data_IF_342145114527
#
_entry.id   IF_342145114527
#
_cell.length_a   1.000
_cell.length_b   1.000
_cell.length_c   1.000
_cell.angle_alpha   90.00
_cell.angle_beta   90.00
_cell.angle_gamma   90.00
#
_symmetry.space_group_name_H-M   'P 1'
#
loop_
_entity.id
_entity.type
_entity.pdbx_description
1 polymer ?
#
# COMPACT_ATOMS: atom_id res chain seq x y z
N UNK A 1 -12.49 14.34 35.55
CA UNK A 1 -12.19 15.64 34.57
C UNK A 1 -10.81 14.94 33.96
N UNK A 2 -11.32 14.22 32.80
CA UNK A 2 -10.06 14.10 31.54
C UNK A 2 -10.47 14.51 30.51
N UNK A 3 -10.72 15.83 30.15
CA UNK A 3 -11.09 17.10 29.38
C UNK A 3 -10.18 18.41 29.34
N UNK A 4 -9.15 18.32 29.05
CA UNK A 4 -8.54 19.35 29.31
C UNK A 4 -8.01 19.35 27.65
N UNK A 5 -8.62 20.32 27.37
CA UNK A 5 -8.81 20.90 25.74
C UNK A 5 -7.30 20.68 24.96
N UNK A 6 -6.99 19.61 23.94
CA UNK A 6 -5.94 19.72 23.40
C UNK A 6 -6.35 20.46 22.18
N UNK A 7 -6.08 21.73 21.64
CA UNK A 7 -6.34 22.71 20.93
C UNK A 7 -5.82 21.46 19.68
N UNK A 8 -6.40 21.67 18.71
CA UNK A 8 -6.20 20.91 17.42
C UNK A 8 -5.41 21.44 16.74
N UNK A 9 -5.24 22.50 17.16
CA UNK A 9 -3.57 23.52 16.28
C UNK A 9 -2.28 22.62 17.05
N UNK A 10 -2.04 22.21 18.29
CA UNK A 10 -0.77 21.98 19.02
C UNK A 10 -0.22 20.20 18.68
N UNK A 11 -1.33 19.37 18.03
CA UNK A 11 -0.92 18.31 17.58
C UNK A 11 -0.30 17.98 16.68
N UNK A 12 -0.31 19.48 15.39
CA UNK A 12 0.49 19.41 13.76
C UNK A 12 1.99 19.19 13.81
N UNK A 13 2.51 19.87 14.83
CA UNK A 13 3.83 19.92 14.90
C UNK A 13 4.75 19.75 15.35
N UNK A 14 4.42 18.90 17.00
CA UNK A 14 5.76 18.68 17.62
C UNK A 14 6.28 17.26 17.91
N UNK A 15 6.12 15.97 17.02
CA UNK A 15 6.89 15.28 16.58
C UNK A 15 7.60 15.15 14.99
N UNK A 16 8.24 15.79 14.47
CA UNK A 16 9.15 15.24 13.75
C UNK A 16 9.00 14.01 13.12
N UNK A 17 7.57 13.36 13.10
CA UNK A 17 7.24 12.48 12.45
C UNK A 17 7.98 11.90 10.77
N UNK A 18 8.96 11.52 10.46
CA UNK A 18 9.67 11.66 9.25
C UNK A 18 9.24 10.41 8.66
N UNK A 19 8.18 10.31 8.01
CA UNK A 19 7.51 9.02 7.60
C UNK A 19 8.43 8.80 6.17
N UNK A 20 8.68 7.36 6.59
CA UNK A 20 9.67 6.74 5.07
C UNK A 20 8.68 7.10 4.15
N UNK A 21 9.44 7.74 2.64
CA UNK A 21 8.65 7.69 1.92
C UNK A 21 8.20 6.68 0.97
N UNK A 22 6.95 6.28 0.47
CA UNK A 22 6.90 5.63 -0.41
C UNK A 22 7.27 5.72 -1.66
N UNK A 23 7.97 4.69 -1.51
CA UNK A 23 8.76 4.41 -3.28
C UNK A 23 7.21 4.01 -4.61
N UNK A 24 7.98 4.89 -5.35
CA UNK A 24 6.78 5.20 -6.78
C UNK A 24 6.89 4.04 -7.75
N UNK A 25 6.25 2.86 -6.93
CA UNK A 25 6.49 1.62 -7.78
C UNK A 25 5.65 1.72 -9.58
N UNK A 26 6.25 1.08 -9.90
CA UNK A 26 6.05 1.25 -11.64
C UNK A 26 5.63 -0.56 -11.98
N UNK A 27 5.32 -0.45 -13.71
CA UNK A 27 4.55 -2.06 -14.33
C UNK A 27 5.49 -2.98 -13.50
N UNK A 28 6.97 -2.88 -13.75
CA UNK A 28 7.54 -4.25 -13.30
C UNK A 28 7.78 -4.63 -11.79
N UNK A 29 7.92 -3.41 -11.61
CA UNK A 29 7.87 -3.41 -9.44
C UNK A 29 6.56 -3.75 -8.95
N UNK A 30 5.59 -3.87 -9.63
CA UNK A 30 3.75 -4.46 -9.47
C UNK A 30 4.31 -5.79 -9.54
N UNK A 31 5.04 -5.80 -11.25
CA UNK A 31 4.75 -7.18 -11.36
C UNK A 31 6.06 -8.26 -10.47
N UNK A 32 6.97 -7.66 -10.25
CA UNK A 32 8.15 -8.20 -9.36
C UNK A 32 7.34 -8.54 -7.70
N UNK A 33 6.88 -7.64 -7.95
CA UNK A 33 5.90 -8.09 -5.95
C UNK A 33 4.88 -8.69 -5.81
N UNK A 34 4.25 -9.27 -7.12
CA UNK A 34 2.86 -9.99 -7.30
C UNK A 34 3.81 -11.45 -7.44
N UNK A 35 4.95 -11.51 -8.27
CA UNK A 35 4.99 -13.16 -8.88
C UNK A 35 6.16 -12.62 -6.74
N UNK A 36 6.86 -12.03 -6.56
CA UNK A 36 7.52 -12.74 -5.13
C UNK A 36 6.71 -13.05 -4.25
N UNK A 37 5.08 -13.15 -4.24
CA UNK A 37 3.83 -13.62 -3.20
C UNK A 37 3.71 -14.38 -4.09
N UNK A 38 3.75 -15.53 -5.06
CA UNK A 38 3.86 -15.97 -5.77
C UNK A 38 2.19 -16.44 -6.08
N UNK A 39 1.66 -14.91 -6.63
CA UNK A 39 0.34 -14.87 -7.07
C UNK A 39 0.05 -14.53 -8.63
N UNK A 40 -1.36 -15.20 -8.86
CA UNK A 40 -2.08 -14.60 -10.49
C UNK A 40 -2.50 -13.26 -9.86
N UNK A 41 -2.49 -12.55 -10.91
CA UNK A 41 -3.16 -10.80 -11.27
C UNK A 41 -4.48 -11.11 -10.48
N UNK A 42 -5.48 -12.11 -10.40
CA UNK A 42 -6.72 -12.23 -10.06
C UNK A 42 -6.58 -12.32 -8.52
N UNK A 43 -5.64 -13.12 -7.99
CA UNK A 43 -5.29 -13.23 -6.52
C UNK A 43 -4.86 -12.18 -5.66
N UNK A 44 -4.18 -11.62 -6.59
CA UNK A 44 -3.17 -10.15 -6.35
C UNK A 44 -3.67 -9.02 -6.32
N UNK A 45 -5.17 -8.79 -7.17
CA UNK A 45 -5.93 -8.26 -7.19
C UNK A 45 -7.12 -8.33 -6.34
N UNK A 46 -7.37 -9.32 -5.24
CA UNK A 46 -8.39 -9.81 -4.18
C UNK A 46 -7.67 -9.19 -3.08
N UNK A 47 -6.40 -9.37 -3.11
CA UNK A 47 -5.34 -9.06 -2.03
C UNK A 47 -5.04 -7.74 -1.56
N UNK A 48 -5.08 -6.89 -2.51
CA UNK A 48 -4.94 -5.86 -3.11
C UNK A 48 -6.78 -4.60 -2.79
N UNK A 49 -7.59 -5.84 -3.00
CA UNK A 49 -8.90 -4.91 -3.09
C UNK A 49 -9.83 -4.23 -3.63
N UNK A 50 -8.62 -4.28 -4.94
CA UNK A 50 -8.51 -3.87 -6.78
C UNK A 50 -9.32 -4.46 -7.13
N UNK A 51 -10.01 -4.11 -8.68
CA UNK A 51 -10.52 -5.31 -9.79
C UNK A 51 -8.88 -5.64 -10.77
N UNK A 52 -9.46 -6.75 -11.55
CA UNK A 52 -8.28 -7.17 -12.04
C UNK A 52 -7.33 -6.42 -13.17
N UNK A 53 -8.59 -5.35 -13.91
CA UNK A 53 -8.19 -4.76 -14.78
C UNK A 53 -7.35 -3.61 -14.08
N UNK A 54 -7.72 -3.26 -12.41
CA UNK A 54 -6.60 -2.26 -12.18
C UNK A 54 -5.30 -2.65 -12.20
N UNK A 55 -5.24 -3.93 -11.62
CA UNK A 55 -3.31 -4.49 -11.50
C UNK A 55 -3.17 -5.13 -13.03
N UNK A 56 -3.94 -5.14 -13.79
CA UNK A 56 -3.54 -5.28 -15.36
C UNK A 56 -3.06 -3.82 -15.71
N UNK A 57 -3.74 -2.80 -15.71
CA UNK A 57 -3.08 -1.59 -16.17
C UNK A 57 -1.94 -0.72 -15.35
N UNK A 58 -2.08 -1.08 -14.29
CA UNK A 58 -0.77 -1.04 -13.56
C UNK A 58 0.62 -1.97 -13.74
N UNK A 59 0.28 -3.17 -14.43
CA UNK A 59 1.60 -3.92 -14.84
C UNK A 59 1.52 -3.41 -16.20
N UNK A 60 0.71 -3.35 -16.49
CA UNK A 60 1.19 -2.56 -18.39
C UNK A 60 1.63 -1.32 -18.27
N UNK A 61 1.37 -0.14 -17.07
CA UNK A 61 2.06 1.28 -17.23
C UNK A 61 0.98 1.97 -17.99
N UNK A 62 0.10 1.51 -17.66
CA UNK A 62 -1.13 2.71 -18.60
C UNK A 62 -1.47 3.64 -17.34
N UNK A 63 -1.62 3.02 -16.42
CA UNK A 63 -2.65 4.14 -15.07
C UNK A 63 -0.76 3.66 -14.02
N UNK A 64 -0.82 4.38 -13.08
CA UNK A 64 -0.09 4.81 -11.72
C UNK A 64 -0.72 4.27 -10.64
N UNK A 65 -0.58 3.03 -9.36
CA UNK A 65 -1.29 3.34 -7.83
C UNK A 65 -1.56 4.50 -7.55
N UNK A 66 -2.26 4.32 -7.26
CA UNK A 66 -2.65 5.92 -5.90
C UNK A 66 -1.38 5.87 -4.97
N UNK A 67 -1.03 6.48 -4.28
CA UNK A 67 -0.74 6.96 -2.86
C UNK A 67 -1.13 5.93 -2.15
N UNK A 68 -2.14 5.60 -1.39
CA UNK A 68 -2.39 4.58 -0.24
C UNK A 68 -2.22 3.04 -0.79
N UNK A 69 -1.98 2.70 -2.08
CA UNK A 69 -1.87 1.83 -2.94
C UNK A 69 -0.26 1.24 -3.22
N UNK A 70 -0.06 2.26 -3.68
CA UNK A 70 1.75 2.32 -3.62
C UNK A 70 2.14 2.20 -1.97
N UNK A 71 1.95 2.62 -0.63
CA UNK A 71 1.80 2.11 0.11
C UNK A 71 1.25 0.85 0.41
N UNK A 72 0.61 0.13 0.56
CA UNK A 72 0.09 -0.94 0.54
C UNK A 72 0.93 -2.14 -0.34
N UNK A 73 1.50 -1.47 -1.20
CA UNK A 73 2.43 -2.30 -2.25
C UNK A 73 3.92 -2.03 -1.42
N UNK A 74 4.25 -1.35 -0.72
CA UNK A 74 5.74 -1.07 -0.12
C UNK A 74 5.42 -2.54 1.15
N UNK A 75 3.82 -2.26 1.93
CA UNK A 75 4.24 -2.82 2.79
C UNK A 75 4.05 -4.54 2.35
N UNK A 76 3.76 -5.26 1.58
CA UNK A 76 3.38 -6.63 1.27
C UNK A 76 5.00 -7.00 0.71
N UNK A 77 5.71 -5.83 -0.12
CA UNK A 77 6.70 -6.24 -0.57
C UNK A 77 8.09 -6.75 0.24
N UNK A 78 7.77 -5.22 1.97
CA UNK A 78 8.40 -5.71 3.01
C UNK A 78 8.33 -6.73 3.62
N UNK A 79 6.47 -7.19 3.86
CA UNK A 79 6.02 -8.00 5.05
C UNK A 79 5.29 -8.87 4.57
N UNK A 80 5.53 -9.73 3.35
CA UNK A 80 4.81 -10.94 2.83
C UNK A 80 3.86 -11.75 3.87
N UNK A 81 3.84 -11.98 5.29
CA UNK A 81 3.36 -12.28 6.11
C UNK A 81 1.79 -11.89 6.16
N UNK A 82 1.75 -10.50 5.99
CA UNK A 82 0.61 -9.76 6.15
C UNK A 82 -0.37 -10.20 4.93
N UNK A 83 0.00 -11.12 4.32
CA UNK A 83 -1.20 -12.20 3.17
C UNK A 83 -2.26 -13.04 4.25
N UNK A 84 -1.64 -13.20 5.17
CA UNK A 84 -2.37 -14.23 5.82
C UNK A 84 -3.32 -13.44 6.69
N UNK A 85 -3.09 -12.73 6.94
CA UNK A 85 -4.38 -11.73 7.81
C UNK A 85 -5.33 -11.40 7.14
N UNK A 86 -4.88 -12.03 5.77
CA UNK A 86 -6.22 -11.27 4.32
C UNK A 86 -6.71 -12.87 3.64
N UNK A 87 -5.97 -13.89 4.50
CA UNK A 87 -6.30 -14.83 3.46
C UNK A 87 -7.65 -15.31 4.56
N UNK A 88 -9.03 -15.61 3.19
CA UNK A 88 -10.21 -16.31 4.08
C UNK A 88 -9.74 -17.75 4.62
#
# INVERSE_FOLDING_TARGET
EFTKNLDRATLRTKNNFALKPVPNYKSDDIKKIRKKLFLTQKTFAKALGVSIKTVESWESNTNIPSGPAQRFLYLLNKKPQLLEEIKS
#
